data_IF_763422156141
#
_entry.id   IF_763422156141
#
_cell.length_a   1.000
_cell.length_b   1.000
_cell.length_c   1.000
_cell.angle_alpha   90.00
_cell.angle_beta   90.00
_cell.angle_gamma   90.00
#
_symmetry.space_group_name_H-M   'P 1'
#
loop_
_entity.id
_entity.type
_entity.pdbx_description
1 polymer ?
#
# COMPACT_ATOMS: atom_id res chain seq x y z
N UNK A 1 -8.98 1.85 11.50
CA UNK A 1 -8.69 2.37 10.43
C UNK A 1 -7.04 2.37 10.55
N UNK A 2 -6.59 1.73 9.01
CA UNK A 2 -5.38 2.18 9.11
C UNK A 2 -5.37 3.64 8.08
N UNK A 3 -4.46 4.49 8.81
CA UNK A 3 -4.08 5.38 8.30
C UNK A 3 -2.74 6.32 8.55
N UNK A 4 -1.98 6.94 7.64
CA UNK A 4 -0.65 7.34 7.68
C UNK A 4 -0.48 8.64 7.76
N UNK A 5 0.34 9.48 8.05
CA UNK A 5 0.63 10.98 8.35
C UNK A 5 0.81 11.43 7.43
N UNK A 6 0.55 12.34 6.92
CA UNK A 6 0.82 12.96 5.92
C UNK A 6 2.09 14.35 5.76
N UNK A 7 2.68 13.83 7.27
CA UNK A 7 4.02 15.09 7.43
C UNK A 7 4.75 14.84 6.89
N UNK A 8 5.56 15.06 5.88
CA UNK A 8 6.82 14.59 5.86
C UNK A 8 7.92 14.90 6.46
N UNK A 9 8.80 14.34 7.10
CA UNK A 9 10.25 13.69 7.79
C UNK A 9 10.70 15.01 7.27
N UNK A 10 11.80 15.75 8.18
CA UNK A 10 12.66 16.86 7.83
C UNK A 10 14.24 16.28 7.25
N UNK A 11 14.64 14.71 6.93
CA UNK A 11 15.12 13.25 6.52
C UNK A 11 15.06 14.06 4.75
N UNK A 12 13.98 13.94 4.34
CA UNK A 12 13.37 13.89 3.25
C UNK A 12 13.01 15.31 2.30
N UNK A 13 13.42 16.05 3.39
CA UNK A 13 13.75 18.00 2.70
C UNK A 13 14.24 18.00 1.27
N UNK A 14 15.10 17.73 1.21
CA UNK A 14 16.61 17.73 0.12
C UNK A 14 16.34 16.80 -0.68
N UNK A 15 15.50 15.86 -0.82
CA UNK A 15 15.39 14.56 -1.60
C UNK A 15 14.35 14.23 -1.81
N UNK A 16 13.18 14.93 -1.43
CA UNK A 16 11.43 15.15 -2.62
C UNK A 16 11.10 16.53 -1.80
N UNK A 17 9.71 16.78 -3.04
CA UNK A 17 9.05 17.55 -2.94
C UNK A 17 8.22 17.12 -1.71
N UNK A 18 8.00 18.08 -1.07
CA UNK A 18 6.51 18.21 0.05
C UNK A 18 5.14 18.01 -0.45
N UNK A 19 4.85 18.52 -2.07
CA UNK A 19 3.66 17.74 -2.77
C UNK A 19 3.53 16.63 -2.67
N UNK A 20 4.71 16.13 -3.72
CA UNK A 20 4.91 14.83 -3.99
C UNK A 20 4.87 13.24 -2.68
N UNK A 21 5.72 13.85 -1.82
CA UNK A 21 5.51 13.10 -0.83
C UNK A 21 3.88 13.16 -0.16
N UNK A 22 2.92 14.27 0.18
CA UNK A 22 1.80 14.01 0.63
C UNK A 22 1.01 13.52 -0.48
N UNK A 23 0.69 13.03 -1.58
CA UNK A 23 0.54 13.31 -2.59
C UNK A 23 0.69 11.08 -2.54
N UNK A 24 1.46 10.84 -2.26
CA UNK A 24 1.93 9.66 -2.29
C UNK A 24 1.07 9.01 -1.48
N UNK A 25 1.27 9.72 -0.09
CA UNK A 25 0.64 9.31 1.07
C UNK A 25 -0.76 9.53 1.49
N UNK A 26 -1.59 10.35 0.69
CA UNK A 26 -2.77 10.60 0.46
C UNK A 26 -3.46 9.35 0.03
N UNK A 27 -2.78 9.11 -1.46
CA UNK A 27 -3.18 8.05 -2.95
C UNK A 27 -2.99 6.63 -1.78
N UNK A 28 -1.81 6.64 -1.24
CA UNK A 28 -1.98 4.95 -0.07
C UNK A 28 -3.03 4.99 0.66
N UNK A 29 -3.39 5.93 1.99
CA UNK A 29 -4.75 6.30 2.57
C UNK A 29 -5.92 6.03 1.93
N UNK A 30 -6.10 5.92 0.63
CA UNK A 30 -7.32 5.88 -0.26
C UNK A 30 -7.35 4.90 -0.09
N UNK A 31 -6.33 4.14 -0.50
CA UNK A 31 -6.30 2.56 -1.21
C UNK A 31 -6.60 1.92 0.54
N UNK A 32 -6.50 2.14 1.38
CA UNK A 32 -6.76 1.51 2.75
C UNK A 32 -7.87 1.90 3.25
N UNK A 33 -8.70 2.82 2.83
CA UNK A 33 -10.16 3.30 3.39
C UNK A 33 -11.05 2.61 2.25
N UNK A 34 -10.35 2.58 0.55
CA UNK A 34 -11.33 1.68 0.16
C UNK A 34 -11.61 0.35 0.52
N UNK A 35 -10.17 -0.45 0.89
CA UNK A 35 -10.31 -1.89 1.26
C UNK A 35 -10.58 -2.24 2.98
N UNK A 36 -10.76 -0.92 3.72
CA UNK A 36 -12.44 -1.22 4.32
C UNK A 36 -13.69 -0.81 4.01
N UNK A 37 -14.08 -0.01 3.50
CA UNK A 37 -15.31 0.05 2.36
C UNK A 37 -16.07 -0.93 2.22
N UNK A 38 -15.69 -1.74 1.44
CA UNK A 38 -15.93 -2.99 0.79
C UNK A 38 -16.59 -3.80 1.86
N UNK A 39 -15.95 -3.89 2.56
CA UNK A 39 -16.45 -4.78 4.14
C UNK A 39 -18.38 -5.23 3.97
N UNK A 40 -18.84 -4.06 3.56
CA UNK A 40 -20.18 -4.19 4.10
C UNK A 40 -20.66 -4.79 3.07
N UNK A 41 -20.11 -5.24 1.86
CA UNK A 41 -20.80 -6.75 0.81
C UNK A 41 -20.69 -8.17 1.77
N UNK A 42 -19.65 -8.44 2.65
CA UNK A 42 -19.48 -9.30 3.33
C UNK A 42 -20.95 -9.75 4.33
N UNK A 43 -22.20 -9.39 4.59
CA UNK A 43 -22.79 -9.60 4.63
C UNK A 43 -23.53 -10.61 3.89
N UNK A 44 -23.63 -10.32 2.80
CA UNK A 44 -24.60 -11.26 1.38
C UNK A 44 -22.99 -12.47 1.60
N UNK A 45 -21.69 -12.68 1.30
CA UNK A 45 -21.06 -13.42 1.47
C UNK A 45 -21.20 -13.66 2.64
N UNK A 46 -21.68 -13.88 3.76
CA UNK A 46 -21.62 -14.78 4.61
C UNK A 46 -23.26 -15.78 4.72
N UNK A 47 -24.01 -15.08 4.11
CA UNK A 47 -24.74 -16.06 3.52
C UNK A 47 -24.54 -17.04 2.70
N UNK A 48 -24.05 -16.59 1.49
CA UNK A 48 -23.27 -17.43 0.76
C UNK A 48 -21.93 -18.38 1.24
N UNK A 49 -21.40 -18.53 2.47
CA UNK A 49 -20.45 -18.91 3.03
C UNK A 49 -20.88 -20.06 3.71
N UNK A 50 -22.11 -19.60 4.19
CA UNK A 50 -23.14 -20.58 4.73
C UNK A 50 -23.62 -21.67 3.90
N UNK A 51 -23.97 -21.40 2.90
CA UNK A 51 -24.46 -22.15 1.60
C UNK A 51 -23.34 -23.13 0.86
N UNK A 52 -22.45 -22.58 1.59
CA UNK A 52 -21.18 -23.17 0.66
C UNK A 52 -19.77 -23.76 1.43
N UNK A 53 -20.39 -23.79 3.08
CA UNK A 53 -19.53 -24.67 3.58
C UNK A 53 -17.91 -24.01 3.69
N UNK A 54 -18.10 -22.58 3.74
CA UNK A 54 -16.96 -21.62 3.59
C UNK A 54 -15.46 -22.41 2.36
N UNK A 55 -16.30 -23.19 1.41
CA UNK A 55 -15.62 -23.57 0.37
C UNK A 55 -15.49 -22.23 -1.00
N UNK A 56 -16.11 -21.31 -0.85
CA UNK A 56 -16.03 -20.22 -1.42
C UNK A 56 -14.59 -19.34 -1.23
N UNK A 57 -14.10 -19.50 -0.20
CA UNK A 57 -13.45 -18.72 0.43
C UNK A 57 -11.81 -19.56 0.31
N UNK A 58 -11.48 -20.11 -0.56
CA UNK A 58 -10.54 -21.33 -1.18
C UNK A 58 -10.13 -20.99 -2.22
N UNK A 59 -11.33 -19.98 -3.39
CA UNK A 59 -11.41 -19.86 -4.66
C UNK A 59 -11.52 -18.43 -5.12
N UNK A 60 -11.52 -17.53 -3.88
CA UNK A 60 -11.98 -16.02 -3.90
C UNK A 60 -11.12 -15.37 -3.19
N UNK A 61 -10.10 -14.83 -3.99
CA UNK A 61 -9.28 -13.34 -3.20
C UNK A 61 -10.24 -12.86 -2.61
N UNK A 62 -9.74 -12.54 -1.60
CA UNK A 62 -10.97 -11.58 -0.37
C UNK A 62 -10.98 -10.01 -1.32
N UNK A 63 -11.34 -9.28 -1.11
CA UNK A 63 -11.93 -8.22 -1.82
C UNK A 63 -10.65 -7.38 -0.86
N UNK A 64 -9.99 -7.43 0.36
CA UNK A 64 -9.03 -6.90 1.10
C UNK A 64 -7.73 -7.25 0.67
N UNK A 65 -7.64 -8.79 0.19
CA UNK A 65 -6.06 -8.85 -0.74
C UNK A 65 -5.93 -8.26 -1.85
N UNK A 66 -7.60 -8.10 -2.58
CA UNK A 66 -7.29 -7.49 -3.94
C UNK A 66 -7.19 -5.69 -3.59
N UNK A 67 -7.33 -5.48 -2.96
CA UNK A 67 -6.75 -3.79 -2.62
C UNK A 67 -5.10 -3.97 -2.08
N UNK A 68 -4.61 -4.59 -1.09
CA UNK A 68 -3.32 -4.99 -1.03
C UNK A 68 -2.27 -4.98 -2.11
N UNK A 69 -2.76 -5.96 -3.18
CA UNK A 69 -2.12 -5.97 -4.15
C UNK A 69 -2.04 -4.76 -5.26
N UNK A 70 -3.09 -3.67 -5.36
CA UNK A 70 -3.32 -2.59 -5.66
C UNK A 70 -2.17 -1.55 -4.76
N UNK A 71 -2.04 -1.54 -3.74
CA UNK A 71 -1.18 -0.94 -2.60
C UNK A 71 0.52 -1.39 -3.18
N UNK A 72 0.82 -2.64 -3.23
CA UNK A 72 1.93 -3.19 -3.74
C UNK A 72 2.24 -2.85 -5.08
N UNK A 73 1.28 -2.37 -6.18
CA UNK A 73 1.92 -2.04 -7.36
C UNK A 73 1.98 -1.02 -7.68
N UNK A 74 1.23 -0.02 -6.91
CA UNK A 74 1.30 1.49 -6.61
C UNK A 74 2.49 1.51 -5.79
N UNK A 75 3.17 1.52 -4.78
CA UNK A 75 4.24 1.33 -4.06
C UNK A 75 5.58 0.86 -5.20
N UNK A 76 5.49 0.08 -6.04
CA UNK A 76 6.07 -0.32 -6.93
C UNK A 76 6.95 1.01 -7.79
N UNK A 77 5.33 1.30 -8.54
CA UNK A 77 5.64 2.50 -9.71
C UNK A 77 5.89 3.56 -9.15
N UNK A 78 5.61 4.04 -7.59
CA UNK A 78 6.15 5.15 -7.33
C UNK A 78 7.41 5.01 -7.11
N UNK A 79 7.96 3.87 -6.59
CA UNK A 79 9.42 3.31 -6.33
C UNK A 79 10.45 3.88 -7.95
N UNK A 80 9.95 3.11 -8.76
CA UNK A 80 10.48 2.80 -10.17
C UNK A 80 10.36 5.19 -10.41
N UNK A 81 9.32 5.84 -10.63
CA UNK A 81 9.14 6.82 -11.13
C UNK A 81 9.40 7.81 -10.01
N UNK A 82 9.47 8.07 -9.32
CA UNK A 82 9.64 9.02 -8.40
C UNK A 82 10.74 9.19 -7.10
N UNK A 83 10.63 8.00 -5.85
CA UNK A 83 11.45 7.93 -5.26
C UNK A 83 13.04 7.26 -5.49
N UNK A 84 13.12 5.77 -6.29
CA UNK A 84 14.62 5.38 -6.99
C UNK A 84 15.65 6.13 -7.68
N UNK A 85 14.50 7.39 -8.22
CA UNK A 85 15.50 8.27 -9.16
C UNK A 85 16.15 9.44 -8.14
N UNK A 86 15.34 9.35 -6.84
CA UNK A 86 16.24 10.60 -5.84
C UNK A 86 16.17 9.82 -4.84
N UNK A 87 17.28 8.50 -5.27
CA UNK A 87 18.15 7.75 -4.12
C UNK A 87 17.27 7.07 -2.99
N UNK A 88 15.85 7.13 -3.14
CA UNK A 88 14.68 6.61 -2.01
C UNK A 88 14.15 5.73 -2.25
N UNK A 89 13.20 4.62 -1.45
CA UNK A 89 13.09 3.60 -1.17
C UNK A 89 11.76 3.49 -0.25
N UNK A 90 10.38 3.30 -0.54
CA UNK A 90 9.28 2.86 -0.40
C UNK A 90 9.27 1.49 -0.16
N UNK A 91 9.73 0.72 1.22
CA UNK A 91 9.04 -0.61 1.33
C UNK A 91 7.86 -0.82 1.36
N UNK A 92 7.12 -1.62 0.98
CA UNK A 92 5.80 -2.04 0.83
C UNK A 92 5.10 -2.41 2.46
N UNK A 93 4.09 -1.52 2.75
CA UNK A 93 3.92 -1.20 4.39
C UNK A 93 2.91 -2.78 4.89
N UNK A 94 2.52 -3.63 3.33
CA UNK A 94 1.87 -4.94 4.03
C UNK A 94 3.47 -5.54 4.53
N UNK A 95 4.32 -5.35 4.29
CA UNK A 95 5.55 -6.51 5.08
C UNK A 95 6.00 -5.59 6.37
N UNK A 96 5.51 -4.66 6.99
CA UNK A 96 5.93 -3.62 7.87
C UNK A 96 4.22 -4.20 8.90
N UNK A 97 3.45 -5.02 8.75
CA UNK A 97 2.07 -5.03 9.05
C UNK A 97 1.40 -3.81 9.25
N UNK A 98 1.22 -3.36 8.08
CA UNK A 98 0.83 -1.59 7.98
C UNK A 98 0.83 -0.52 9.08
N UNK A 99 1.85 -0.77 9.30
CA UNK A 99 2.44 0.16 11.15
C UNK A 99 2.95 1.15 10.73
N UNK A 100 3.75 1.37 9.88
CA UNK A 100 4.79 1.92 9.15
C UNK A 100 4.91 1.84 7.79
N UNK A 101 5.25 3.01 7.33
CA UNK A 101 5.61 3.34 5.78
C UNK A 101 7.20 3.42 6.43
N UNK A 102 7.79 2.90 5.53
CA UNK A 102 9.36 2.33 5.51
C UNK A 102 9.87 3.51 4.13
N UNK A 103 11.03 3.99 4.96
CA UNK A 103 11.34 4.57 3.40
C UNK A 103 13.17 5.13 3.59
N UNK A 104 13.95 3.78 2.83
CA UNK A 104 15.48 4.28 2.96
C UNK A 104 15.73 4.92 1.97
N UNK A 105 17.19 5.36 2.56
CA UNK A 105 17.69 6.43 1.60
C UNK A 105 18.94 5.47 0.97
N UNK A 106 19.07 5.22 -0.11
CA UNK A 106 20.21 4.31 -0.62
C UNK A 106 21.74 5.57 -0.96
N UNK A 107 23.05 4.58 -0.89
CA UNK A 107 23.61 5.28 -0.71
C UNK A 107 24.27 5.21 -1.87
N UNK A 108 24.15 4.28 -3.33
CA UNK A 108 23.77 3.46 -4.59
C UNK A 108 22.70 3.66 -4.79
N UNK A 109 22.34 4.02 -6.75
CA UNK A 109 21.34 3.41 -7.03
C UNK A 109 21.11 2.31 -7.26
N UNK A 110 19.98 1.46 -6.95
CA UNK A 110 19.72 0.20 -6.82
C UNK A 110 20.16 -0.58 -8.29
N UNK A 111 20.53 -1.69 -8.48
CA UNK A 111 20.92 -2.06 -9.62
C UNK A 111 19.53 -3.45 -9.83
N UNK A 112 18.85 -2.98 -10.61
CA UNK A 112 17.52 -3.77 -10.93
C UNK A 112 18.05 -5.70 -10.69
N UNK A 113 17.26 -6.40 -10.34
CA UNK A 113 17.57 -7.54 -9.85
C UNK A 113 17.07 -8.14 -11.23
N UNK A 114 17.24 -8.60 -11.65
CA UNK A 114 17.25 -9.53 -13.25
C UNK A 114 16.65 -10.68 -12.16
#
# INVERSE_FOLDING_TARGET
MVKFQTRRPPELEDKIDRETFENTIHQLNTYFEEAEKASCTTYCEGCLACLTAYLVYMCSQTHYEKCLRKVAKFIAEQNQTIYEPHNLHITDPVERGLRVIEIAILDQPTVPKT
#
